data_IF_206620518844
#
_entry.id   IF_206620518844
#
_cell.length_a   1.000
_cell.length_b   1.000
_cell.length_c   1.000
_cell.angle_alpha   90.00
_cell.angle_beta   90.00
_cell.angle_gamma   90.00
#
_symmetry.space_group_name_H-M   'P 1'
#
loop_
_entity.id
_entity.type
_entity.pdbx_description
1 polymer ?
#
# COMPACT_ATOMS: atom_id res chain seq x y z
N UNK A 1 -18.18 27.30 -0.90
CA UNK A 1 -16.96 28.80 -0.19
C UNK A 1 -16.29 28.71 -2.04
N UNK A 2 -16.55 29.37 -3.15
CA UNK A 2 -15.90 29.49 -4.53
C UNK A 2 -14.21 29.85 -3.80
N UNK A 3 -13.41 28.78 -4.72
CA UNK A 3 -11.86 29.18 -4.26
C UNK A 3 -11.55 29.79 -5.86
N UNK A 4 -11.48 31.28 -5.59
CA UNK A 4 -10.91 32.14 -6.50
C UNK A 4 -9.03 32.40 -6.80
N UNK A 5 -8.66 31.68 -7.48
CA UNK A 5 -7.38 31.83 -8.58
C UNK A 5 -6.43 33.00 -7.91
N UNK A 6 -4.95 32.76 -8.70
CA UNK A 6 -4.19 31.66 -9.27
C UNK A 6 -2.88 32.05 -9.21
N UNK A 7 -2.26 30.91 -8.31
CA UNK A 7 -0.94 30.26 -8.36
C UNK A 7 -0.99 28.73 -8.63
N UNK A 8 -0.22 28.64 -9.54
CA UNK A 8 -0.67 26.81 -10.09
C UNK A 8 -0.32 25.93 -8.91
N UNK A 9 -1.16 25.42 -8.06
CA UNK A 9 -1.13 24.13 -7.27
C UNK A 9 -0.75 23.44 -9.01
N UNK A 10 -0.59 22.56 -8.85
CA UNK A 10 -0.10 21.14 -9.65
C UNK A 10 -0.65 19.84 -8.70
N UNK A 11 -2.09 20.34 -9.19
CA UNK A 11 -2.95 19.16 -8.31
C UNK A 11 -3.30 18.60 -9.39
N UNK A 12 -2.28 17.68 -9.37
CA UNK A 12 -2.56 16.48 -10.08
C UNK A 12 -3.02 15.63 -8.98
N UNK A 13 -4.30 15.79 -8.57
CA UNK A 13 -5.01 14.57 -7.58
C UNK A 13 -5.36 13.63 -8.96
N UNK A 14 -4.08 12.40 -8.11
CA UNK A 14 -3.45 11.59 -8.96
C UNK A 14 -4.36 10.01 -7.91
N UNK A 15 -4.93 9.67 -8.30
CA UNK A 15 -5.37 8.20 -7.72
C UNK A 15 -4.03 6.86 -7.69
N UNK A 16 -3.36 7.19 -6.64
CA UNK A 16 -2.14 6.71 -6.39
C UNK A 16 -2.17 5.01 -7.21
N UNK A 17 -1.78 4.94 -7.84
CA UNK A 17 -1.34 3.46 -8.62
C UNK A 17 -0.07 3.38 -7.92
N UNK A 18 -0.59 1.03 -7.49
CA UNK A 18 0.93 0.86 -7.14
C UNK A 18 2.49 0.30 -8.17
N UNK A 19 1.78 1.33 -9.30
CA UNK A 19 3.43 1.82 -9.66
C UNK A 19 3.49 2.50 -9.75
N UNK A 20 5.13 2.93 -9.00
CA UNK A 20 5.49 3.90 -8.47
C UNK A 20 6.50 4.79 -9.94
N UNK A 21 6.34 3.95 -11.31
CA UNK A 21 6.75 4.84 -12.49
C UNK A 21 6.04 5.76 -12.99
N UNK A 22 4.73 5.11 -12.70
CA UNK A 22 4.01 6.43 -13.05
C UNK A 22 3.48 7.47 -12.58
N UNK A 23 4.05 7.13 -11.16
CA UNK A 23 4.24 8.31 -10.38
C UNK A 23 5.57 9.68 -10.66
N UNK A 24 6.29 8.47 -10.59
CA UNK A 24 7.56 9.54 -11.08
C UNK A 24 7.69 10.16 -12.71
N UNK A 25 6.73 9.72 -13.51
CA UNK A 25 6.58 10.22 -14.68
C UNK A 25 5.78 11.29 -14.86
N UNK A 26 4.61 10.90 -13.76
CA UNK A 26 3.50 12.36 -13.74
C UNK A 26 3.87 13.10 -12.64
N UNK A 27 4.44 13.22 -11.49
CA UNK A 27 4.36 13.85 -10.54
C UNK A 27 5.68 14.89 -11.20
N UNK A 28 7.42 14.20 -11.00
CA UNK A 28 8.32 14.78 -11.51
C UNK A 28 9.03 15.57 -10.15
N UNK A 29 8.96 15.00 -9.09
CA UNK A 29 9.09 15.57 -7.76
C UNK A 29 10.56 15.72 -7.90
N UNK A 30 10.90 17.28 -7.31
CA UNK A 30 12.01 17.99 -6.91
C UNK A 30 11.98 18.28 -5.75
N UNK A 31 13.42 18.31 -5.04
CA UNK A 31 13.69 19.19 -3.87
C UNK A 31 13.14 20.29 -3.48
N UNK A 32 12.30 20.89 -4.07
CA UNK A 32 11.45 22.47 -3.80
C UNK A 32 9.94 21.77 -3.71
N UNK A 33 9.60 20.50 -3.47
CA UNK A 33 8.07 20.22 -3.50
C UNK A 33 8.08 19.85 -2.05
N UNK A 34 6.38 20.18 -1.83
CA UNK A 34 6.41 19.57 -0.48
C UNK A 34 4.42 18.60 -0.45
N UNK A 35 5.37 17.42 -0.68
CA UNK A 35 3.75 16.36 -1.20
C UNK A 35 3.20 15.81 -0.03
N UNK A 36 1.51 16.00 -0.31
CA UNK A 36 0.74 15.36 0.76
C UNK A 36 0.33 13.75 0.13
N UNK A 37 0.78 13.05 0.84
CA UNK A 37 -0.18 11.75 0.14
C UNK A 37 -0.32 11.08 1.29
N UNK A 38 -1.26 10.36 1.04
CA UNK A 38 -2.05 8.93 2.83
C UNK A 38 -1.00 8.00 2.20
N UNK A 39 -0.89 7.02 3.47
CA UNK A 39 0.43 6.16 3.68
C UNK A 39 -0.01 5.04 3.44
N UNK A 40 -0.92 4.27 2.80
CA UNK A 40 -0.93 3.28 2.33
C UNK A 40 0.54 2.38 2.54
N UNK A 41 0.28 1.64 3.45
CA UNK A 41 1.26 1.03 3.84
C UNK A 41 3.36 1.38 3.44
N UNK A 42 3.17 2.22 3.34
CA UNK A 42 4.62 3.66 2.97
C UNK A 42 5.33 3.37 1.63
N UNK A 43 4.80 2.36 0.85
CA UNK A 43 5.46 2.26 -0.69
C UNK A 43 5.71 3.01 -1.54
N UNK A 44 4.74 3.99 -1.46
CA UNK A 44 4.88 5.30 -2.41
C UNK A 44 5.61 6.34 -1.51
N UNK A 45 5.63 6.70 -0.90
CA UNK A 45 6.38 7.33 0.45
C UNK A 45 7.88 6.62 -0.07
N UNK A 46 8.29 6.13 -0.06
CA UNK A 46 9.32 5.22 0.04
C UNK A 46 9.95 5.98 -1.50
N UNK A 47 9.32 5.48 -2.55
CA UNK A 47 9.69 5.81 -3.52
C UNK A 47 9.59 7.40 -4.20
N UNK A 48 9.06 8.54 -3.49
CA UNK A 48 9.22 9.37 -3.63
C UNK A 48 10.37 10.25 -3.16
N UNK A 49 10.62 9.38 -1.56
CA UNK A 49 11.95 10.14 -1.28
C UNK A 49 13.02 9.76 -1.94
N UNK A 50 13.20 8.77 -3.20
CA UNK A 50 13.90 8.60 -3.59
C UNK A 50 14.60 10.46 -4.73
N UNK A 51 13.11 11.04 -4.54
CA UNK A 51 13.19 12.50 -5.61
C UNK A 51 13.69 13.29 -4.53
N UNK A 52 14.05 12.88 -3.26
CA UNK A 52 14.32 13.84 -2.09
C UNK A 52 13.60 15.26 -2.10
N UNK A 53 12.27 15.34 -2.11
CA UNK A 53 11.54 16.43 -1.87
C UNK A 53 11.91 17.20 -0.66
N UNK A 54 11.23 18.66 -0.29
CA UNK A 54 11.71 19.21 0.44
C UNK A 54 10.88 18.99 2.09
N UNK A 55 9.88 18.27 1.53
CA UNK A 55 8.71 18.01 2.73
C UNK A 55 7.87 16.49 1.88
N UNK A 56 7.69 15.48 2.59
CA UNK A 56 6.58 14.47 2.55
C UNK A 56 5.92 14.71 3.87
N UNK A 57 4.88 14.76 4.12
CA UNK A 57 3.64 14.12 4.45
C UNK A 57 2.72 13.00 4.26
N UNK A 58 3.08 12.50 4.93
CA UNK A 58 2.47 10.49 5.49
C UNK A 58 1.17 10.76 5.72
N UNK A 59 -0.17 10.94 5.60
CA UNK A 59 -1.34 11.13 6.44
C UNK A 59 -1.90 9.71 6.58
N UNK A 60 -2.33 8.67 7.32
CA UNK A 60 -3.51 7.95 7.51
C UNK A 60 -4.07 7.45 8.78
N UNK A 61 -5.38 7.65 9.19
CA UNK A 61 -5.96 7.47 10.51
C UNK A 61 -5.78 6.19 10.92
N UNK A 62 -5.06 5.09 10.53
CA UNK A 62 -5.15 3.88 10.91
C UNK A 62 -3.58 4.23 11.07
N UNK A 63 -3.43 3.54 12.33
CA UNK A 63 -2.00 3.64 13.79
C UNK A 63 -1.37 2.51 12.59
N UNK A 64 -2.10 1.57 12.14
CA UNK A 64 -0.95 0.01 11.78
C UNK A 64 -0.54 0.31 10.64
N UNK A 65 -0.99 1.11 9.48
CA UNK A 65 0.13 1.80 8.77
C UNK A 65 1.09 2.43 8.56
N UNK A 66 0.49 3.62 9.76
CA UNK A 66 2.19 4.05 9.90
C UNK A 66 2.90 3.53 10.82
N UNK A 67 2.53 2.76 11.74
CA UNK A 67 3.72 1.53 12.12
C UNK A 67 4.67 0.74 11.39
N UNK A 68 3.72 0.19 9.98
CA UNK A 68 4.80 -0.34 8.87
C UNK A 68 5.37 0.46 8.20
N UNK A 69 4.76 1.92 7.77
CA UNK A 69 6.09 2.71 7.71
C UNK A 69 7.24 3.51 8.04
N UNK A 70 6.73 3.44 9.79
CA UNK A 70 8.04 4.09 10.75
C UNK A 70 9.13 2.84 10.78
N UNK A 71 8.49 1.39 10.87
CA UNK A 71 9.59 0.49 10.59
C UNK A 71 10.29 -0.01 9.24
N UNK A 72 9.45 0.55 8.00
CA UNK A 72 10.57 0.48 6.74
C UNK A 72 11.52 1.93 6.71
N UNK A 73 11.15 2.92 7.51
CA UNK A 73 12.38 4.01 7.64
C UNK A 73 13.58 3.63 8.27
N UNK A 74 12.74 3.52 9.28
CA UNK A 74 14.20 2.64 10.84
C UNK A 74 14.92 1.68 9.67
N UNK A 75 13.98 0.62 8.94
CA UNK A 75 15.00 -0.32 9.07
C UNK A 75 16.14 0.09 7.78
N UNK A 76 15.38 0.84 6.73
CA UNK A 76 16.69 1.67 5.85
C UNK A 76 17.03 2.46 6.71
N UNK A 77 17.35 3.04 7.40
CA UNK A 77 18.51 3.79 8.41
C UNK A 77 19.47 2.83 9.31
N UNK A 78 19.09 1.87 9.63
CA UNK A 78 19.77 0.99 10.92
C UNK A 78 20.56 0.09 10.59
N UNK A 79 19.80 -0.69 9.25
CA UNK A 79 20.10 -1.52 8.96
C UNK A 79 20.52 -2.34 7.54
N UNK A 80 21.38 -2.96 7.72
CA UNK A 80 22.26 -3.85 6.11
C UNK A 80 21.37 -4.19 5.06
N UNK A 81 21.80 -3.85 4.18
CA UNK A 81 20.82 -4.35 2.53
C UNK A 81 20.20 -5.81 2.82
N UNK A 82 21.32 -7.07 3.65
CA UNK A 82 20.87 -8.23 3.70
C UNK A 82 19.74 -8.50 5.01
N UNK A 83 19.84 -7.84 6.11
CA UNK A 83 18.42 -7.62 6.53
C UNK A 83 17.27 -6.68 5.98
N UNK A 84 17.32 -6.12 5.15
CA UNK A 84 16.38 -5.10 4.63
C UNK A 84 15.87 -5.85 3.82
N UNK A 85 16.51 -6.41 2.84
CA UNK A 85 16.39 -7.69 1.97
C UNK A 85 15.59 -8.74 2.83
N UNK A 86 15.81 -9.55 4.25
CA UNK A 86 15.04 -10.27 4.82
C UNK A 86 13.67 -9.69 5.43
N UNK A 87 14.19 -8.73 5.97
CA UNK A 87 12.75 -7.99 6.68
C UNK A 87 11.48 -7.82 5.79
N UNK A 88 12.03 -6.58 4.95
CA UNK A 88 11.04 -6.20 4.01
C UNK A 88 10.88 -7.23 3.12
N UNK A 89 11.74 -8.08 1.97
CA UNK A 89 11.79 -8.70 0.98
C UNK A 89 10.87 -9.70 0.95
N UNK A 90 11.49 -10.66 1.92
CA UNK A 90 10.65 -12.28 2.19
C UNK A 90 9.74 -12.22 3.60
N UNK A 91 9.60 -10.46 3.88
CA UNK A 91 8.40 -10.61 4.96
C UNK A 91 8.90 -11.34 6.70
N UNK A 92 10.57 -11.62 6.83
CA UNK A 92 10.55 -12.61 7.70
C UNK A 92 12.07 -11.87 8.17
N UNK A 93 12.05 -12.06 9.31
CA UNK A 93 14.05 -11.84 10.05
C UNK A 93 13.50 -12.61 11.25
N UNK A 94 14.81 -13.59 11.45
CA UNK A 94 14.64 -14.52 12.43
C UNK A 94 14.84 -13.83 13.79
N UNK A 95 16.38 -13.22 13.53
CA UNK A 95 16.52 -11.89 14.81
C UNK A 95 15.66 -10.75 14.74
N UNK A 96 14.21 -10.53 14.34
CA UNK A 96 14.01 -9.31 14.71
C UNK A 96 13.54 -8.90 15.69
N UNK A 97 13.60 -9.37 16.88
CA UNK A 97 12.95 -8.74 18.08
C UNK A 97 14.50 -8.52 18.53
N UNK A 98 15.61 -8.98 18.23
CA UNK A 98 16.79 -8.62 18.66
C UNK A 98 17.14 -7.42 18.08
N UNK A 99 17.10 -7.11 17.09
CA UNK A 99 17.60 -6.00 16.07
C UNK A 99 16.41 -5.33 16.10
N UNK A 100 14.78 -4.86 16.54
CA UNK A 100 13.86 -4.56 16.22
C UNK A 100 14.27 -3.57 17.91
N UNK A 101 14.90 -4.28 19.12
CA UNK A 101 15.05 -3.50 20.24
C UNK A 101 16.67 -2.70 19.94
N UNK A 102 18.01 -3.38 19.29
CA UNK A 102 18.87 -2.53 19.24
C UNK A 102 19.59 -2.10 18.63
N UNK A 103 18.96 -1.68 17.52
CA UNK A 103 19.26 -1.19 15.61
C UNK A 103 18.09 -0.08 15.32
N UNK A 104 16.20 -0.52 15.65
CA UNK A 104 15.42 -0.08 14.97
C UNK A 104 14.71 1.08 16.09
N UNK A 105 14.86 0.62 17.26
CA UNK A 105 13.97 1.05 18.38
C UNK A 105 14.60 3.19 18.40
N UNK A 106 15.43 3.53 18.30
CA UNK A 106 16.07 4.83 17.90
C UNK A 106 15.65 5.48 16.68
N UNK A 107 15.06 4.85 15.76
CA UNK A 107 14.39 5.56 14.33
C UNK A 107 12.62 5.33 14.02
N UNK A 108 12.22 4.79 15.22
CA UNK A 108 10.90 4.99 15.30
C UNK A 108 10.19 5.77 16.58
N UNK A 109 9.22 5.97 16.57
CA UNK A 109 8.12 6.25 17.67
C UNK A 109 7.79 5.35 18.88
N UNK A 110 7.36 5.73 19.98
CA UNK A 110 7.68 4.71 21.07
C UNK A 110 5.71 4.02 21.25
N UNK A 111 5.36 4.64 20.00
CA UNK A 111 3.87 4.11 19.40
C UNK A 111 4.20 2.37 18.64
N UNK A 112 5.04 2.99 17.68
CA UNK A 112 5.53 1.71 16.63
C UNK A 112 6.69 0.86 17.15
N UNK A 113 7.47 1.37 17.99
CA UNK A 113 8.25 0.25 18.95
C UNK A 113 7.32 -0.55 19.88
N UNK A 114 6.43 -0.11 20.38
CA UNK A 114 5.45 -0.89 21.28
C UNK A 114 4.77 -2.09 20.48
N UNK A 115 4.14 -1.34 19.12
CA UNK A 115 3.60 -2.41 18.95
C UNK A 115 4.35 -3.65 18.05
N UNK A 116 5.17 -3.22 17.06
CA UNK A 116 6.29 -4.16 16.62
C UNK A 116 6.60 -5.36 18.24
N UNK A 117 6.90 -4.63 19.24
CA UNK A 117 7.24 -4.97 20.19
C UNK A 117 6.12 -6.79 20.60
N UNK A 118 5.37 -6.48 20.65
CA UNK A 118 4.14 -6.88 20.70
C UNK A 118 3.75 -8.56 19.68
N UNK A 119 4.31 -7.87 18.48
CA UNK A 119 4.11 -8.34 17.13
C UNK A 119 5.48 -8.83 16.49
N UNK A 120 6.31 -9.31 17.25
CA UNK A 120 7.61 -9.28 16.92
C UNK A 120 7.31 -10.78 15.75
N UNK A 121 6.49 -11.60 16.54
CA UNK A 121 5.80 -12.63 16.03
C UNK A 121 5.76 -13.20 14.33
N UNK A 122 5.37 -11.90 13.78
CA UNK A 122 5.03 -11.74 12.64
C UNK A 122 6.36 -12.00 11.60
N UNK A 123 7.35 -11.88 12.41
CA UNK A 123 8.50 -11.89 11.52
C UNK A 123 9.79 -12.50 11.47
N UNK A 124 9.48 -13.10 13.13
CA UNK A 124 10.25 -14.37 13.62
C UNK A 124 9.69 -15.51 13.71
N UNK A 125 8.45 -15.54 13.86
CA UNK A 125 7.81 -17.12 14.11
C UNK A 125 8.63 -18.08 12.90
N UNK A 126 8.71 -19.15 12.81
CA UNK A 126 9.39 -20.30 11.53
C UNK A 126 7.97 -20.51 11.48
N UNK A 127 6.27 -20.98 12.29
CA UNK A 127 5.45 -21.13 11.75
C UNK A 127 3.91 -20.33 11.14
N UNK A 128 4.90 -19.04 11.18
CA UNK A 128 3.98 -17.64 10.81
C UNK A 128 4.38 -17.65 9.24
N UNK A 129 3.54 -17.36 8.03
CA UNK A 129 3.68 -16.80 7.20
C UNK A 129 4.62 -15.16 7.18
N UNK A 130 4.91 -14.63 7.78
CA UNK A 130 5.66 -13.13 6.96
C UNK A 130 4.46 -12.02 7.53
N UNK A 131 5.56 -10.88 7.49
CA UNK A 131 4.57 -9.41 6.81
C UNK A 131 3.72 -9.85 6.08
N UNK A 132 3.59 -10.26 4.59
CA UNK A 132 2.79 -9.90 3.62
C UNK A 132 1.58 -11.12 4.26
N UNK A 133 1.76 -11.84 4.52
CA UNK A 133 0.37 -12.59 5.47
C UNK A 133 -0.03 -12.32 6.76
N UNK A 134 0.18 -11.11 7.40
CA UNK A 134 -0.57 -10.33 8.65
C UNK A 134 -1.11 -9.32 7.66
N UNK A 135 -2.00 -8.78 8.92
CA UNK A 135 -3.33 -7.65 8.24
C UNK A 135 -3.86 -8.45 7.49
N UNK A 136 -5.25 -7.43 6.98
CA UNK A 136 -5.90 -7.36 5.76
C UNK A 136 -5.29 -8.21 4.88
N UNK A 137 -4.34 -8.10 4.07
CA UNK A 137 -3.66 -8.62 3.21
C UNK A 137 -3.59 -9.92 2.79
N UNK A 138 -3.51 -10.85 4.25
CA UNK A 138 -3.49 -12.15 4.53
C UNK A 138 -5.10 -12.70 3.71
N UNK A 139 -5.95 -12.26 3.36
CA UNK A 139 -7.30 -12.99 3.07
C UNK A 139 -7.03 -12.89 1.18
N UNK A 140 -6.57 -11.83 0.74
CA UNK A 140 -6.60 -11.92 -0.70
C UNK A 140 -5.52 -12.99 -1.06
N UNK A 141 -4.18 -12.89 -0.26
CA UNK A 141 -3.16 -14.01 -0.49
C UNK A 141 -3.37 -15.15 -0.24
N UNK A 142 -4.53 -15.80 0.93
CA UNK A 142 -4.62 -16.69 1.03
C UNK A 142 -5.56 -17.47 -0.29
N UNK A 143 -6.00 -16.74 -0.61
CA UNK A 143 -7.13 -16.97 -1.95
C UNK A 143 -6.32 -17.31 -3.10
N UNK A 144 -5.29 -16.08 -3.31
CA UNK A 144 -4.33 -16.26 -4.81
C UNK A 144 -3.14 -17.69 -4.25
N UNK A 145 -3.06 -17.90 -3.30
CA UNK A 145 -2.13 -19.54 -2.83
C UNK A 145 -3.10 -20.45 -2.88
N UNK A 146 -4.09 -20.70 -2.52
CA UNK A 146 -4.65 -21.75 -2.89
C UNK A 146 -5.33 -21.95 -3.91
N UNK A 147 -5.46 -21.15 -4.98
CA UNK A 147 -5.77 -20.88 -6.12
C UNK A 147 -4.25 -21.34 -7.13
N UNK A 148 -3.05 -21.31 -7.07
CA UNK A 148 -1.35 -21.23 -7.09
C UNK A 148 -1.48 -22.81 -6.78
N UNK A 149 -1.70 -23.64 -5.62
CA UNK A 149 -1.52 -24.49 -5.18
C UNK A 149 -2.87 -25.68 -5.93
N UNK A 150 -4.11 -25.18 -5.88
CA UNK A 150 -5.17 -26.41 -6.21
C UNK A 150 -5.34 -26.71 -7.64
N UNK A 151 -4.22 -25.83 -8.66
CA UNK A 151 -4.60 -25.39 -9.89
C UNK A 151 -2.92 -25.68 -10.21
N UNK A 152 -2.75 -25.90 -11.97
CA UNK A 152 -1.06 -26.02 -12.26
C UNK A 152 -0.82 -24.35 -12.35
N UNK A 153 -1.53 -23.85 -12.20
CA UNK A 153 -1.49 -22.17 -11.67
C UNK A 153 0.34 -21.67 -11.17
N UNK A 154 1.19 -22.42 -10.18
CA UNK A 154 1.91 -22.47 -10.27
C UNK A 154 3.10 -22.35 -10.92
N UNK A 155 3.13 -23.53 -12.55
CA UNK A 155 3.91 -23.19 -13.41
C UNK A 155 3.64 -22.32 -14.64
N UNK A 156 2.63 -21.37 -14.54
CA UNK A 156 2.47 -20.46 -15.43
C UNK A 156 2.87 -18.54 -14.30
N UNK A 157 3.24 -18.95 -13.04
CA UNK A 157 3.43 -17.67 -11.94
C UNK A 157 4.95 -18.20 -12.40
N UNK A 158 5.19 -19.13 -12.71
CA UNK A 158 6.69 -19.34 -13.24
C UNK A 158 7.93 -19.16 -14.05
N UNK A 159 6.67 -19.32 -15.17
CA UNK A 159 6.63 -18.94 -16.44
C UNK A 159 6.95 -16.99 -16.62
N UNK A 160 5.81 -17.11 -16.06
CA UNK A 160 5.48 -15.25 -16.03
C UNK A 160 6.80 -14.36 -15.46
N UNK A 161 6.98 -15.45 -14.00
CA UNK A 161 8.51 -14.89 -13.53
C UNK A 161 9.78 -14.84 -14.18
N UNK A 162 9.51 -15.70 -14.97
CA UNK A 162 11.08 -16.04 -15.70
C UNK A 162 10.95 -15.23 -17.56
N UNK A 163 9.94 -14.92 -17.82
CA UNK A 163 9.86 -14.38 -19.12
C UNK A 163 10.73 -13.06 -19.25
N UNK A 164 11.30 -13.37 -20.62
CA UNK A 164 12.33 -12.04 -20.92
C UNK A 164 12.43 -11.66 -21.65
N UNK A 165 10.91 -10.88 -22.59
CA UNK A 165 10.29 -10.13 -22.82
C UNK A 165 8.74 -9.88 -22.71
N UNK A 166 8.43 -8.60 -21.91
CA UNK A 166 6.90 -7.92 -22.72
C UNK A 166 6.30 -8.65 -22.93
N UNK A 167 6.18 -9.14 -24.59
CA UNK A 167 5.42 -9.86 -25.44
C UNK A 167 5.12 -11.03 -24.94
N UNK A 168 6.22 -12.07 -24.28
CA UNK A 168 5.93 -13.24 -24.03
C UNK A 168 5.61 -13.08 -22.25
N UNK A 169 5.40 -11.72 -21.46
CA UNK A 169 5.03 -11.94 -20.28
C UNK A 169 3.67 -11.85 -20.35
N UNK A 170 3.10 -10.73 -21.65
CA UNK A 170 1.56 -10.23 -21.85
C UNK A 170 0.94 -11.99 -22.31
N UNK A 171 1.82 -12.69 -23.19
CA UNK A 171 1.47 -13.79 -23.98
C UNK A 171 0.56 -15.00 -23.01
N UNK A 172 1.66 -14.85 -21.74
CA UNK A 172 1.59 -15.77 -20.95
C UNK A 172 0.54 -15.45 -19.83
N UNK A 173 0.52 -14.22 -19.62
CA UNK A 173 -0.71 -13.40 -18.77
C UNK A 173 -1.58 -13.31 -19.08
N UNK A 174 -2.25 -13.11 -20.67
CA UNK A 174 -3.53 -13.12 -20.97
C UNK A 174 -4.77 -14.27 -21.03
N UNK A 175 -3.49 -15.29 -21.55
CA UNK A 175 -3.65 -16.47 -21.98
C UNK A 175 -4.31 -17.38 -21.14
N UNK A 176 -3.34 -17.30 -20.08
CA UNK A 176 -3.52 -18.10 -18.80
C UNK A 176 -3.47 -18.04 -17.64
N UNK A 177 -3.60 -16.74 -16.91
CA UNK A 177 -3.20 -15.82 -15.81
C UNK A 177 -4.22 -15.42 -15.44
N UNK A 178 -4.61 -14.42 -16.52
CA UNK A 178 -5.69 -12.82 -16.51
C UNK A 178 -7.22 -14.00 -16.44
N UNK A 179 -7.50 -14.40 -17.27
CA UNK A 179 -9.11 -15.49 -17.05
C UNK A 179 -9.45 -16.35 -15.90
N UNK A 180 -9.00 -16.43 -15.08
CA UNK A 180 -8.66 -17.00 -13.38
C UNK A 180 -8.90 -16.07 -12.67
N UNK A 181 -7.63 -14.91 -12.40
CA UNK A 181 -7.60 -14.08 -11.42
C UNK A 181 -9.07 -13.14 -11.62
N UNK A 182 -9.21 -12.69 -12.98
CA UNK A 182 -9.90 -11.89 -13.56
C UNK A 182 -11.27 -12.60 -13.82
N UNK A 183 -11.87 -13.72 -13.05
CA UNK A 183 -12.94 -14.11 -13.03
C UNK A 183 -13.91 -13.36 -11.75
N UNK A 184 -15.45 -13.17 -11.97
CA UNK A 184 -16.23 -13.20 -11.52
C UNK A 184 -16.35 -13.29 -10.44
N UNK A 185 -15.81 -14.71 -10.26
CA UNK A 185 -16.76 -15.58 -9.00
C UNK A 185 -14.89 -14.93 -8.21
N UNK A 186 -13.97 -14.67 -8.54
CA UNK A 186 -12.38 -14.90 -7.95
C UNK A 186 -13.05 -13.53 -7.20
N UNK A 187 -13.11 -12.25 -8.20
CA UNK A 187 -13.40 -10.89 -7.59
C UNK A 187 -14.45 -10.68 -6.51
N UNK A 188 -15.14 -11.46 -6.67
CA UNK A 188 -16.70 -11.38 -5.43
C UNK A 188 -15.78 -12.47 -4.26
N UNK A 189 -15.39 -13.40 -4.29
CA UNK A 189 -14.63 -13.99 -3.24
C UNK A 189 -14.03 -13.04 -2.17
N UNK A 190 -12.87 -12.58 -3.16
CA UNK A 190 -12.61 -11.36 -2.28
C UNK A 190 -13.29 -10.16 -1.61
N UNK A 191 -14.25 -9.49 -2.85
CA UNK A 191 -14.42 -8.91 -2.16
C UNK A 191 -15.89 -8.88 -0.53
N UNK A 192 -15.79 -10.38 -0.68
CA UNK A 192 -16.48 -11.20 0.41
C UNK A 192 -16.19 -10.99 1.36
N UNK A 193 -14.54 -11.36 1.74
CA UNK A 193 -13.20 -11.12 2.94
C UNK A 193 -12.97 -10.17 3.03
N UNK A 194 -12.96 -9.05 2.42
CA UNK A 194 -12.22 -7.73 2.53
C UNK A 194 -13.84 -7.39 3.40
N UNK A 195 -15.08 -7.52 3.00
CA UNK A 195 -16.07 -6.37 3.71
C UNK A 195 -16.23 -7.24 4.95
N UNK A 196 -16.47 -9.00 5.35
CA UNK A 196 -15.74 -9.44 6.52
C UNK A 196 -14.81 -8.44 7.28
N UNK A 197 -13.55 -8.56 7.08
CA UNK A 197 -12.64 -8.16 7.63
C UNK A 197 -12.68 -6.47 8.40
N UNK A 198 -12.98 -5.88 7.49
CA UNK A 198 -13.36 -3.98 7.82
C UNK A 198 -14.95 -4.52 8.82
N UNK A 199 -15.43 -5.30 8.77
CA UNK A 199 -16.82 -5.74 10.39
C UNK A 199 -16.11 -6.25 11.14
N UNK A 200 -15.30 -7.08 10.74
CA UNK A 200 -14.32 -7.45 12.14
C UNK A 200 -13.73 -6.46 13.05
N UNK A 201 -12.85 -5.80 12.21
CA UNK A 201 -11.79 -4.57 12.76
C UNK A 201 -13.07 -3.97 13.93
N UNK A 202 -14.40 -3.57 12.94
CA UNK A 202 -15.02 -1.81 13.48
C UNK A 202 -15.58 -2.64 14.45
N UNK A 203 -15.93 -4.01 14.62
CA UNK A 203 -16.31 -4.87 16.26
C UNK A 203 -15.41 -4.41 17.13
N UNK A 204 -14.06 -5.15 16.51
CA UNK A 204 -12.88 -4.79 17.56
C UNK A 204 -12.14 -3.52 18.08
N UNK A 205 -12.80 -2.78 17.38
CA UNK A 205 -12.97 -0.78 18.10
C UNK A 205 -13.37 -0.57 18.97
N UNK A 206 -14.60 -1.35 19.58
CA UNK A 206 -15.49 -1.08 20.21
C UNK A 206 -16.56 0.18 19.46
N UNK A 207 -16.88 0.06 18.49
CA UNK A 207 -17.75 0.86 17.81
C UNK A 207 -18.98 0.06 17.02
N UNK A 208 -19.85 0.32 18.55
CA UNK A 208 -20.99 -0.78 18.32
C UNK A 208 -21.83 -0.69 17.28
N UNK A 209 -23.13 -1.97 16.88
CA UNK A 209 -23.88 -2.33 15.90
C UNK A 209 -24.03 -2.25 14.50
N UNK A 210 -22.55 -2.47 14.36
CA UNK A 210 -22.94 -2.96 12.73
C UNK A 210 -23.22 -4.66 12.65
N UNK A 211 -24.31 -4.79 12.96
CA UNK A 211 -24.25 -6.52 12.33
C UNK A 211 -23.55 -6.68 10.94
N UNK A 212 -22.47 -7.99 10.89
CA UNK A 212 -22.24 -8.27 10.12
C UNK A 212 -22.84 -8.76 8.55
N UNK A 213 -24.44 -8.01 8.30
CA UNK A 213 -26.05 -8.75 7.55
C UNK A 213 -26.03 -7.31 7.49
N UNK A 214 -25.84 -6.26 7.94
CA UNK A 214 -26.28 -5.11 7.68
C UNK A 214 -26.49 -4.10 6.23
N UNK A 215 -25.69 -4.93 4.89
CA UNK A 215 -25.58 -4.38 3.84
C UNK A 215 -26.42 -5.61 3.09
N UNK A 216 -27.20 -4.62 2.35
CA UNK A 216 -28.21 -5.23 1.62
C UNK A 216 -27.56 -6.56 0.50
N UNK A 217 -28.11 -7.53 0.11
CA UNK A 217 -27.29 -8.69 -0.73
C UNK A 217 -27.52 -7.83 -2.47
N UNK A 218 -28.23 -6.68 -2.01
CA UNK A 218 -28.56 -5.84 -3.87
C UNK A 218 -26.80 -4.63 -3.47
N UNK A 219 -26.50 -4.46 -2.54
CA UNK A 219 -25.25 -3.33 -2.72
C UNK A 219 -23.93 -4.41 -3.00
N UNK A 220 -23.91 -5.54 -1.55
CA UNK A 220 -23.31 -6.45 -2.28
C UNK A 220 -22.94 -7.40 -3.63
N UNK A 221 -24.07 -7.22 -4.35
CA UNK A 221 -24.14 -7.89 -5.66
C UNK A 221 -23.43 -7.17 -7.10
N UNK A 222 -23.25 -6.14 -6.79
CA UNK A 222 -22.78 -5.18 -8.27
C UNK A 222 -21.95 -4.00 -7.77
N UNK A 223 -22.24 -3.48 -6.79
CA UNK A 223 -20.72 -2.27 -6.25
C UNK A 223 -19.27 -2.76 -6.38
N UNK A 224 -19.22 -3.65 -4.82
CA UNK A 224 -17.87 -3.93 -4.31
C UNK A 224 -17.31 -4.25 -5.24
N UNK A 225 -17.43 -5.22 -5.38
CA UNK A 225 -16.88 -6.81 -6.79
C UNK A 225 -16.65 -6.22 -8.07
N UNK A 226 -17.27 -4.66 -8.57
CA UNK A 226 -16.99 -4.36 -9.82
C UNK A 226 -15.72 -3.22 -9.47
N UNK A 227 -15.94 -2.93 -8.48
CA UNK A 227 -14.91 -1.53 -8.01
C UNK A 227 -13.68 -2.61 -7.57
N UNK A 228 -13.57 -3.81 -7.47
CA UNK A 228 -12.68 -4.89 -7.19
C UNK A 228 -11.98 -4.97 -7.97
N UNK A 229 -12.84 -5.43 -9.10
CA UNK A 229 -12.40 -5.92 -10.20
C UNK A 229 -11.67 -4.82 -10.84
N UNK A 230 -12.01 -3.55 -11.06
CA UNK A 230 -11.88 -2.06 -11.72
C UNK A 230 -10.41 -1.60 -11.48
N UNK A 231 -10.26 -1.78 -10.12
CA UNK A 231 -8.70 -1.69 -9.21
C UNK A 231 -7.46 -2.87 -9.81
N UNK A 232 -8.45 -3.98 -9.52
CA UNK A 232 -7.74 -4.94 -10.04
C UNK A 232 -6.90 -5.41 -11.69
N UNK A 233 -7.99 -4.73 -12.44
CA UNK A 233 -7.30 -4.61 -14.13
C UNK A 233 -6.58 -3.04 -14.02
N UNK A 234 -6.80 -2.06 -13.48
CA UNK A 234 -6.28 -1.17 -13.44
C UNK A 234 -4.97 -0.97 -13.04
N UNK A 235 -4.58 -1.94 -11.77
CA UNK A 235 -3.31 -2.30 -11.66
C UNK A 235 -2.74 -3.11 -12.24
N UNK A 236 -3.13 -5.01 -11.98
CA UNK A 236 -2.34 -5.50 -12.50
C UNK A 236 -2.34 -5.71 -14.29
N UNK A 237 -3.12 -5.37 -14.98
CA UNK A 237 -3.16 -5.35 -16.42
C UNK A 237 -1.84 -3.91 -17.14
N UNK A 238 -2.11 -3.06 -16.26
CA UNK A 238 -0.82 -2.01 -16.10
C UNK A 238 0.53 -2.63 -15.65
N UNK A 239 0.80 -3.07 -14.55
CA UNK A 239 2.15 -3.22 -14.52
C UNK A 239 2.32 -4.64 -15.64
N UNK A 240 1.41 -5.67 -15.87
CA UNK A 240 2.05 -6.89 -16.66
C UNK A 240 2.08 -5.91 -18.30
N UNK A 241 1.53 -4.76 -19.08
CA UNK A 241 1.57 -4.28 -19.52
C UNK A 241 2.99 -3.05 -19.89
N UNK A 242 3.56 -2.63 -18.66
CA UNK A 242 4.64 -1.57 -18.57
C UNK A 242 5.82 -2.71 -18.83
N UNK A 243 5.69 -3.61 -17.54
CA UNK A 243 7.13 -3.60 -16.77
C UNK A 243 7.26 -5.19 -16.70
N UNK A 244 8.61 -5.63 -16.85
CA UNK A 244 8.96 -6.84 -16.52
C UNK A 244 9.23 -7.55 -14.93
N UNK A 245 7.88 -8.07 -14.69
CA UNK A 245 7.87 -8.93 -13.48
C UNK A 245 8.69 -9.12 -12.62
N UNK A 246 9.55 -9.99 -13.38
CA UNK A 246 10.92 -11.06 -12.86
C UNK A 246 11.91 -10.07 -12.64
N UNK A 247 12.35 -8.85 -13.15
CA UNK A 247 13.41 -8.32 -12.81
C UNK A 247 13.15 -7.04 -12.55
N UNK A 248 12.20 -5.84 -12.85
CA UNK A 248 11.88 -4.91 -12.46
C UNK A 248 11.14 -4.71 -11.73
N UNK A 249 11.92 -5.02 -9.64
CA UNK A 249 11.74 -4.45 -8.78
C UNK A 249 12.15 -3.34 -8.39
N UNK A 250 11.09 -1.96 -7.83
CA UNK A 250 11.91 -1.08 -8.24
C UNK A 250 12.16 -0.63 -6.49
N UNK A 251 12.00 -1.07 -5.49
CA UNK A 251 12.29 -1.05 -4.17
C UNK A 251 14.05 -1.97 -3.78
N UNK A 252 14.15 -2.81 -4.31
CA UNK A 252 15.39 -3.04 -3.92
C UNK A 252 16.75 -2.92 -4.68
N UNK A 253 16.67 -1.89 -5.82
CA UNK A 253 17.57 -1.32 -6.31
C UNK A 253 17.95 0.17 -5.68
N UNK A 254 17.31 0.46 -4.58
CA UNK A 254 16.90 2.39 -4.01
C UNK A 254 17.67 1.43 -3.27
N UNK A 255 18.24 1.16 -2.16
CA UNK A 255 18.35 0.83 -0.77
C UNK A 255 19.58 1.80 -0.56
N UNK A 256 20.68 1.99 -1.75
CA UNK A 256 21.78 3.56 -1.06
C UNK A 256 21.31 4.11 -1.13
N UNK A 257 20.01 4.61 -1.60
CA UNK A 257 19.79 6.41 -1.27
C UNK A 257 18.84 6.72 -0.59
N UNK A 258 17.71 5.10 -0.22
CA UNK A 258 16.96 5.34 1.24
C UNK A 258 17.89 5.27 2.37
N UNK A 259 18.99 4.36 2.39
CA UNK A 259 19.89 4.36 3.63
C UNK A 259 20.82 5.67 3.56
N UNK A 260 20.38 6.78 3.41
CA UNK A 260 21.36 7.84 3.20
C UNK A 260 20.82 8.70 4.77
N UNK A 261 21.85 9.22 5.81
CA UNK A 261 20.69 9.26 6.85
C UNK A 261 19.71 10.89 6.56
N UNK A 262 19.68 11.41 5.63
CA UNK A 262 19.29 12.64 5.11
C UNK A 262 17.90 12.33 4.75
N UNK A 263 17.67 11.13 3.29
CA UNK A 263 16.50 10.54 3.22
C UNK A 263 15.51 10.65 3.16
N UNK A 264 14.86 10.71 4.56
CA UNK A 264 13.74 10.77 5.10
C UNK A 264 13.30 12.10 6.45
N UNK A 265 14.77 12.92 6.13
CA UNK A 265 14.74 14.45 7.31
C UNK A 265 13.47 14.90 6.67
N UNK A 266 12.86 15.00 5.77
CA UNK A 266 11.04 16.23 5.46
C UNK A 266 10.15 14.75 5.62
N UNK A 267 10.01 13.76 6.02
CA UNK A 267 9.02 12.88 5.96
C UNK A 267 8.13 13.22 7.44
N UNK A 268 7.11 13.27 7.61
CA UNK A 268 6.16 13.65 8.48
C UNK A 268 5.16 13.31 8.56
N UNK A 269 4.88 12.00 9.64
CA UNK A 269 3.87 11.09 9.78
C UNK A 269 2.23 11.18 10.43
N UNK A 270 1.51 11.71 10.24
CA UNK A 270 0.14 11.64 10.61
C UNK A 270 -0.83 10.70 11.21
N UNK A 271 -1.10 10.94 12.20
CA UNK A 271 -2.22 9.69 12.46
C UNK A 271 -4.01 10.42 12.90
N UNK A 272 -3.85 11.38 11.73
CA UNK A 272 -5.36 12.03 12.03
C UNK A 272 -5.61 12.25 10.50
N UNK A 273 -7.01 12.65 10.50
CA UNK A 273 -7.43 12.82 9.06
C UNK A 273 -7.09 13.21 8.25
N UNK A 274 -6.65 13.11 7.00
CA UNK A 274 -6.54 13.96 6.05
C UNK A 274 -6.75 15.28 6.32
N UNK A 275 -8.39 15.95 6.43
CA UNK A 275 -8.96 17.45 6.97
C UNK A 275 -8.04 17.92 7.87
N UNK A 276 -8.16 17.36 8.54
CA UNK A 276 -7.43 17.48 10.07
C UNK A 276 -5.94 18.21 10.02
N UNK A 277 -5.17 17.59 8.94
CA UNK A 277 -3.95 17.39 8.78
C UNK A 277 -3.83 18.80 7.65
N UNK A 278 -4.91 19.10 6.90
CA UNK A 278 -4.93 19.92 6.08
C UNK A 278 -4.91 21.04 6.72
N UNK A 279 -5.96 21.68 7.57
CA UNK A 279 -6.42 22.66 8.55
C UNK A 279 -5.50 23.13 9.23
N UNK A 280 -4.39 22.33 10.12
CA UNK A 280 -3.40 22.70 10.46
C UNK A 280 -2.15 23.84 9.85
N UNK A 281 -2.19 23.87 8.59
CA UNK A 281 -1.22 24.07 7.55
C UNK A 281 -1.53 25.27 7.02
N UNK A 282 -0.24 26.19 6.60
CA UNK A 282 -0.46 27.40 6.14
C UNK A 282 -1.54 27.07 4.73
N UNK A 283 -2.00 28.31 4.19
CA UNK A 283 -2.77 27.75 2.51
C UNK A 283 -1.45 27.85 1.64
N UNK A 284 -1.32 27.27 0.50
CA UNK A 284 -0.17 27.06 -0.19
C UNK A 284 0.94 26.49 0.17
N UNK A 285 1.23 25.96 0.77
CA UNK A 285 1.99 24.62 1.78
C UNK A 285 2.64 23.66 0.66
N UNK A 286 1.87 22.97 -0.21
CA UNK A 286 1.75 21.72 -1.37
C UNK A 286 1.77 22.58 -2.44
N UNK A 287 2.94 21.24 -2.94
CA UNK A 287 2.94 21.74 -4.34
C UNK A 287 2.37 20.42 -5.18
N UNK A 288 2.18 19.39 -4.39
CA UNK A 288 1.94 17.98 -4.65
C UNK A 288 0.89 17.25 -3.50
N UNK A 289 -0.83 16.52 -3.91
CA UNK A 289 -1.20 15.95 -3.50
C UNK A 289 -1.72 14.68 -4.21
N UNK A 290 -1.20 13.36 -3.68
CA UNK A 290 -1.54 11.99 -3.93
C UNK A 290 -2.68 11.63 -2.80
N UNK A 291 -4.00 11.51 -3.23
CA UNK A 291 -4.79 10.97 -2.56
C UNK A 291 -5.38 9.76 -3.22
N UNK A 292 -5.95 8.83 -2.44
CA UNK A 292 -6.83 7.66 -2.79
C UNK A 292 -8.41 8.34 -3.47
N UNK A 293 -9.22 8.03 -4.59
CA UNK A 293 -10.41 7.86 -4.09
C UNK A 293 -10.89 6.67 -3.31
N UNK A 294 -11.03 6.84 -2.29
CA UNK A 294 -11.26 5.46 -1.55
C UNK A 294 -13.05 5.27 -2.10
N UNK A 295 -12.95 3.88 -1.67
CA UNK A 295 -14.06 2.96 -1.19
C UNK A 295 -14.68 2.92 -0.15
N UNK A 296 -13.90 3.83 0.42
CA UNK A 296 -14.02 4.30 2.17
C UNK A 296 -14.20 5.53 2.55
N UNK A 297 -14.39 6.58 1.48
CA UNK A 297 -14.88 8.27 1.51
C UNK A 297 -16.30 7.87 0.61
N UNK A 298 -17.26 7.36 1.31
CA UNK A 298 -18.07 7.86 0.70
C UNK A 298 -19.23 8.64 2.21
N UNK A 299 -19.25 9.75 2.22
CA UNK A 299 -20.38 10.33 2.87
C UNK A 299 -21.23 11.14 1.76
N UNK A 300 -22.34 10.33 1.50
CA UNK A 300 -23.11 10.89 0.68
C UNK A 300 -23.72 12.25 0.33
N UNK A 301 -22.36 12.06 -0.94
CA UNK A 301 -22.61 13.18 -2.12
C UNK A 301 -23.96 12.73 -2.94
N UNK A 302 -24.88 12.31 -2.73
CA UNK A 302 -26.04 12.52 -3.56
C UNK A 302 -27.69 12.75 -2.26
N UNK A 303 -27.74 14.02 -1.61
CA UNK A 303 -28.90 14.69 -1.55
C UNK A 303 -28.97 15.75 -2.50
N UNK A 304 -29.52 14.76 -4.20
CA UNK A 304 -30.36 15.27 -4.90
C UNK A 304 -31.50 15.45 -4.15
N UNK A 305 -31.87 16.83 -3.59
CA UNK A 305 -33.50 17.52 -3.86
C UNK A 305 -34.02 18.77 -3.41
N UNK A 306 -34.99 19.61 -4.35
CA UNK A 306 -34.19 21.03 -4.74
C UNK A 306 -34.20 22.11 -3.58
#
# INVERSE_FOLDING_TARGET
>A
MEISTPLELRSKAYEAAEDTRVDHRLLKLTSQDFVLTITSAGDNILSYALASPARIHAVDPSPYQNHLLELKVAAFNALSYADVRKLLGSGKHPNFPQLLISRLSPHMSSRAFQYWLTNTHVFSSTRGKGLYEAGGSRHAIRIIRLLVTTIRFNSQIAALLKAKTLNEQREIYNTKIRPIIMSRVFTYLLAMLEADHLASETIAEGKGDASPLAHSDKELHSSNGEAVWEYMVQTLDHVINTSLIGVDNPYYLSHVKLSCPTAFAGLRIHTDEINEVVARLAPGTFTVAVVMDSMQYSPVLHSNQP
#
